data_IF_097852613959
#
_entry.id   IF_097852613959
#
_cell.length_a   1.000
_cell.length_b   1.000
_cell.length_c   1.000
_cell.angle_alpha   90.00
_cell.angle_beta   90.00
_cell.angle_gamma   90.00
#
_symmetry.space_group_name_H-M   'P 1'
#
loop_
_entity.id
_entity.type
_entity.pdbx_description
1 polymer ?
#
# COMPACT_ATOMS: atom_id res chain seq x y z
N UNK A 1 -23.20 10.12 -20.17
CA UNK A 1 -22.48 11.54 -19.84
C UNK A 1 -21.83 10.79 -18.16
N UNK A 2 -20.46 9.90 -18.00
CA UNK A 2 -20.06 9.62 -16.91
C UNK A 2 -19.59 10.63 -15.92
N UNK A 3 -20.80 11.19 -14.68
CA UNK A 3 -20.23 11.75 -13.47
C UNK A 3 -18.88 11.74 -13.10
N UNK A 4 -18.26 12.42 -12.91
CA UNK A 4 -16.68 12.44 -12.01
C UNK A 4 -16.73 11.31 -11.11
N UNK A 5 -16.53 10.30 -10.60
CA UNK A 5 -16.97 9.31 -9.79
C UNK A 5 -15.35 9.74 -8.69
N UNK A 6 -16.04 10.81 -7.32
CA UNK A 6 -15.57 10.98 -6.24
C UNK A 6 -15.74 10.43 -5.34
N UNK A 7 -14.49 9.99 -4.49
CA UNK A 7 -14.22 9.58 -3.34
C UNK A 7 -14.00 9.95 -1.93
N UNK A 8 -14.94 10.34 -1.09
CA UNK A 8 -14.84 11.35 0.26
C UNK A 8 -14.30 10.08 1.27
N UNK A 9 -12.50 10.57 1.85
CA UNK A 9 -11.73 10.02 2.87
C UNK A 9 -12.47 10.82 3.47
N UNK A 10 -12.68 10.78 4.89
CA UNK A 10 -13.17 11.82 6.04
C UNK A 10 -13.14 13.32 5.55
N UNK A 11 -12.16 14.27 5.16
CA UNK A 11 -12.23 15.46 5.09
C UNK A 11 -11.88 15.92 3.40
N UNK A 12 -10.97 14.20 2.85
CA UNK A 12 -10.47 14.78 1.54
C UNK A 12 -11.72 13.93 0.97
N UNK A 13 -11.82 15.00 -0.74
CA UNK A 13 -12.52 14.32 -1.74
C UNK A 13 -11.63 14.12 -2.98
N UNK A 14 -11.49 12.92 -3.39
CA UNK A 14 -10.54 12.18 -4.43
C UNK A 14 -11.51 12.07 -5.61
N UNK A 15 -10.56 12.19 -6.40
CA UNK A 15 -11.06 12.02 -8.20
C UNK A 15 -10.72 10.71 -7.96
N UNK A 16 -11.17 9.85 -8.99
CA UNK A 16 -11.32 8.63 -9.64
C UNK A 16 -9.33 8.50 -10.09
N UNK A 17 -9.82 9.48 -10.89
CA UNK A 17 -8.10 9.44 -11.58
C UNK A 17 -7.32 9.94 -11.02
N UNK A 18 -7.08 10.62 -10.11
CA UNK A 18 -6.59 11.19 -9.38
C UNK A 18 -5.91 9.76 -8.16
N UNK A 19 -6.51 8.94 -7.48
CA UNK A 19 -6.01 7.99 -7.20
C UNK A 19 -5.47 6.80 -8.11
N UNK A 20 -6.20 6.74 -9.35
CA UNK A 20 -5.31 5.98 -10.32
C UNK A 20 -3.71 6.04 -10.31
N UNK A 21 -3.59 7.26 -10.76
CA UNK A 21 -2.56 8.12 -10.78
C UNK A 21 -1.25 8.25 -10.03
N UNK A 22 -1.81 8.41 -8.67
CA UNK A 22 -1.33 8.01 -7.24
C UNK A 22 -0.28 6.28 -6.90
N UNK A 23 -1.84 5.86 -7.65
CA UNK A 23 -1.10 4.24 -7.33
C UNK A 23 -0.44 4.07 -8.49
N UNK A 24 -0.41 4.48 -9.74
CA UNK A 24 0.53 4.09 -10.61
C UNK A 24 1.73 4.55 -10.45
N UNK A 25 2.65 5.74 -9.92
CA UNK A 25 3.28 6.53 -9.43
C UNK A 25 3.82 5.97 -8.11
N UNK A 26 3.13 5.31 -6.86
CA UNK A 26 3.74 4.46 -6.20
C UNK A 26 4.33 3.16 -6.72
N UNK A 27 3.57 2.63 -7.44
CA UNK A 27 3.76 1.56 -8.06
C UNK A 27 5.21 1.65 -8.67
N UNK A 28 5.95 2.52 -9.25
CA UNK A 28 6.94 3.18 -10.33
C UNK A 28 8.08 3.28 -8.93
N UNK A 29 7.91 3.87 -8.15
CA UNK A 29 9.20 4.26 -7.55
C UNK A 29 9.11 2.94 -6.35
N UNK A 30 8.13 2.45 -6.07
CA UNK A 30 7.89 0.49 -5.07
C UNK A 30 9.21 -0.01 -6.00
N UNK A 31 9.30 -0.12 -7.35
CA UNK A 31 10.03 -1.04 -8.61
C UNK A 31 11.52 -0.14 -8.54
N UNK A 32 11.24 1.24 -8.52
CA UNK A 32 13.34 1.34 -8.09
C UNK A 32 13.71 0.73 -6.83
N UNK A 33 12.97 0.47 -5.62
CA UNK A 33 13.97 0.12 -4.93
C UNK A 33 14.62 -1.03 -4.83
N UNK A 34 16.20 -1.47 -4.03
CA UNK A 34 16.49 -2.40 -4.45
C UNK A 34 16.25 -3.65 -3.52
N UNK A 35 17.09 -4.77 -3.75
CA UNK A 35 16.58 -5.84 -2.92
C UNK A 35 16.51 -5.88 -1.05
N UNK A 36 17.57 -5.35 -1.49
CA UNK A 36 17.48 -5.15 0.31
C UNK A 36 16.27 -4.71 1.17
N UNK A 37 16.07 -2.86 0.69
CA UNK A 37 15.18 -2.33 0.89
C UNK A 37 13.48 -2.47 1.09
N UNK A 38 13.37 -4.03 -0.32
CA UNK A 38 12.16 -5.16 -0.33
C UNK A 38 12.48 -5.58 0.49
N UNK A 39 13.13 -6.11 1.27
CA UNK A 39 13.32 -7.08 2.15
C UNK A 39 13.05 -6.18 3.74
N UNK A 40 13.74 -5.31 4.10
CA UNK A 40 13.81 -4.38 4.89
C UNK A 40 12.49 -4.60 4.73
N UNK A 41 11.23 -3.47 4.55
CA UNK A 41 10.04 -3.21 3.80
C UNK A 41 9.32 -4.66 4.56
N UNK A 42 9.26 -5.80 4.20
CA UNK A 42 8.95 -7.05 4.60
C UNK A 42 9.23 -7.38 6.12
N UNK A 43 9.91 -7.28 6.56
CA UNK A 43 10.06 -8.02 8.16
C UNK A 43 9.54 -6.67 8.42
N UNK A 44 9.27 -5.42 8.53
CA UNK A 44 9.15 -4.31 9.14
C UNK A 44 7.29 -4.63 9.28
N UNK A 45 6.65 -5.41 8.03
CA UNK A 45 5.12 -5.63 7.48
C UNK A 45 4.96 -6.49 8.47
N UNK A 46 5.63 -7.70 8.89
CA UNK A 46 5.85 -9.36 9.42
C UNK A 46 5.64 -8.49 10.80
N UNK A 47 6.33 -7.62 11.30
CA UNK A 47 6.64 -6.99 12.76
C UNK A 47 5.34 -6.37 13.14
N UNK A 48 4.45 -5.24 12.03
CA UNK A 48 3.22 -5.24 12.43
C UNK A 48 2.31 -6.00 12.21
N UNK A 49 2.18 -6.75 11.61
CA UNK A 49 1.27 -7.71 11.25
C UNK A 49 1.30 -9.02 12.59
N UNK A 50 2.39 -9.61 13.38
CA UNK A 50 2.52 -9.70 14.54
C UNK A 50 1.87 -9.39 15.52
N UNK A 51 1.83 -7.82 15.50
CA UNK A 51 1.84 -6.87 16.47
C UNK A 51 0.33 -6.77 16.75
N UNK A 52 -0.50 -7.12 15.73
CA UNK A 52 -1.81 -6.81 14.86
C UNK A 52 -3.02 -8.07 15.30
N UNK A 53 -1.95 -8.94 15.77
CA UNK A 53 -2.77 -10.39 15.08
C UNK A 53 -2.53 -11.16 16.73
N UNK A 54 -3.83 -11.51 17.28
CA UNK A 54 -3.72 -12.39 18.57
C UNK A 54 -3.87 -13.92 17.54
N UNK A 55 -4.57 -14.54 16.31
CA UNK A 55 -4.54 -15.89 15.72
C UNK A 55 -4.41 -15.54 14.09
N UNK A 56 -3.62 -16.00 13.75
CA UNK A 56 -3.24 -16.14 12.43
C UNK A 56 -1.56 -16.47 11.45
N UNK A 57 -1.91 -16.96 10.44
CA UNK A 57 -0.11 -17.07 10.05
C UNK A 57 0.25 -15.76 9.37
N UNK A 58 1.21 -15.30 10.10
CA UNK A 58 2.83 -14.17 9.25
C UNK A 58 3.64 -15.01 8.38
N UNK A 59 3.81 -14.84 7.35
CA UNK A 59 4.45 -15.79 6.66
C UNK A 59 5.89 -15.37 6.66
N UNK A 60 6.72 -15.99 7.08
CA UNK A 60 7.91 -15.62 7.65
C UNK A 60 9.24 -15.89 6.21
N UNK A 61 9.87 -14.67 5.99
CA UNK A 61 11.02 -15.13 5.39
C UNK A 61 12.34 -16.01 5.71
N UNK A 62 12.68 -17.12 5.76
CA UNK A 62 14.21 -18.06 6.23
C UNK A 62 14.94 -17.71 5.35
#
# INVERSE_FOLDING_TARGET
>A
MAGDMKIRIGRKILKKEDIYRQKEIFHREQAKLSFEEKIKILIQLQKIAKNIKRKGIVWKIR
#
